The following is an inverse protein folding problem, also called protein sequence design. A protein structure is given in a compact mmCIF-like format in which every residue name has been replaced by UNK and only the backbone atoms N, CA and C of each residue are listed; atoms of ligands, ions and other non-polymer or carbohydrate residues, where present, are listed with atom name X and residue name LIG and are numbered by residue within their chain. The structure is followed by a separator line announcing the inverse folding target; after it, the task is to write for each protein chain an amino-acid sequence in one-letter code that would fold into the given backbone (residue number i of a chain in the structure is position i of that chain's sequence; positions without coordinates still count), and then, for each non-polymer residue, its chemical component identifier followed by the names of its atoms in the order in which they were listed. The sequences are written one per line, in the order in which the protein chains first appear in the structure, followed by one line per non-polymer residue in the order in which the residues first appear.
data_IF_296173831472
#
_entry.id   IF_296173831472
#
_cell.length_a   1.000
_cell.length_b   1.000
_cell.length_c   1.000
_cell.angle_alpha   90.00
_cell.angle_beta   90.00
_cell.angle_gamma   90.00
#
_symmetry.space_group_name_H-M   'P 1'
#
loop_
_entity.id
_entity.type
_entity.pdbx_description
1 polymer ?
#
# COMPACT_ATOMS: atom_id res chain seq x y z
N UNK A 1 14.34 -29.46 17.86
CA UNK A 1 13.90 -29.07 16.60
C UNK A 1 14.25 -27.71 16.25
N UNK A 2 14.02 -26.65 16.74
CA UNK A 2 14.79 -25.10 16.91
C UNK A 2 16.55 -25.29 16.58
N UNK A 3 16.83 -25.68 17.13
CA UNK A 3 18.66 -26.13 16.99
C UNK A 3 18.96 -26.61 16.09
N UNK A 4 18.34 -27.85 14.93
CA UNK A 4 18.89 -28.48 14.29
C UNK A 4 18.45 -27.08 12.84
N UNK A 5 17.17 -26.78 12.93
CA UNK A 5 17.05 -25.53 12.13
C UNK A 5 18.17 -24.24 11.89
N UNK A 6 18.64 -24.03 13.10
CA UNK A 6 19.81 -22.88 13.49
C UNK A 6 20.88 -23.02 12.45
N UNK A 7 21.47 -24.61 12.95
CA UNK A 7 22.30 -25.01 12.04
C UNK A 7 22.32 -25.06 10.93
N UNK A 8 21.05 -25.05 10.64
CA UNK A 8 21.05 -26.14 8.99
C UNK A 8 21.22 -24.33 8.49
N UNK A 9 20.31 -23.17 8.74
CA UNK A 9 20.14 -21.92 7.99
C UNK A 9 21.75 -21.24 8.45
N UNK A 10 22.70 -21.84 8.94
CA UNK A 10 23.84 -21.10 9.42
C UNK A 10 25.23 -21.82 8.25
N UNK A 11 24.79 -22.98 7.78
CA UNK A 11 25.43 -23.49 6.83
C UNK A 11 25.14 -23.47 5.39
N UNK A 12 23.96 -23.15 5.62
CA UNK A 12 22.91 -22.47 4.00
C UNK A 12 23.72 -21.10 4.00
N UNK A 13 24.00 -20.59 4.62
CA UNK A 13 24.81 -18.79 5.10
C UNK A 13 25.71 -19.01 3.98
N UNK A 14 26.72 -19.90 5.07
CA UNK A 14 28.00 -20.14 5.21
C UNK A 14 28.20 -20.90 3.67
N UNK A 15 27.61 -21.44 2.94
CA UNK A 15 28.10 -22.21 1.87
C UNK A 15 27.67 -21.88 0.64
N UNK A 16 26.37 -20.97 0.51
CA UNK A 16 25.70 -20.39 -0.72
C UNK A 16 24.70 -19.35 -0.54
N UNK A 17 25.37 -18.03 0.31
CA UNK A 17 24.88 -16.82 0.51
C UNK A 17 23.84 -16.23 0.01
N UNK A 18 24.67 -16.40 -1.23
CA UNK A 18 23.24 -15.99 -2.61
C UNK A 18 22.03 -16.16 -2.88
N UNK A 19 21.89 -17.56 -2.96
CA UNK A 19 20.61 -18.40 -2.86
C UNK A 19 19.62 -18.24 -1.12
N UNK A 20 20.79 -18.32 0.12
CA UNK A 20 20.32 -17.89 1.19
C UNK A 20 19.91 -16.04 0.99
N UNK A 21 20.44 -15.46 0.73
CA UNK A 21 20.03 -14.07 0.58
C UNK A 21 18.69 -14.02 -0.06
N UNK A 22 18.82 -14.50 -1.43
CA UNK A 22 17.37 -14.55 -2.38
C UNK A 22 16.12 -14.99 -1.50
N UNK A 23 16.25 -16.11 -1.29
CA UNK A 23 15.15 -16.70 -0.31
C UNK A 23 15.02 -15.98 0.55
N UNK A 24 15.44 -15.35 1.23
CA UNK A 24 15.13 -14.34 2.66
C UNK A 24 14.71 -12.92 1.89
N UNK A 25 14.95 -12.26 0.88
CA UNK A 25 14.08 -11.17 0.46
C UNK A 25 13.01 -11.52 0.12
N UNK A 26 12.89 -12.58 -0.85
CA UNK A 26 11.55 -12.85 -1.27
C UNK A 26 10.90 -12.84 -0.40
N UNK A 27 10.86 -13.60 1.02
CA UNK A 27 10.19 -14.36 2.26
C UNK A 27 9.75 -12.71 2.61
N UNK A 28 10.78 -11.87 2.45
CA UNK A 28 10.77 -10.52 3.17
C UNK A 28 9.59 -10.33 2.26
N UNK A 29 9.56 -9.55 0.73
CA UNK A 29 9.05 -9.11 0.13
C UNK A 29 7.41 -9.82 -0.19
N UNK A 30 7.29 -11.08 0.30
CA UNK A 30 5.71 -11.52 0.30
C UNK A 30 4.92 -11.05 1.53
N UNK A 31 5.68 -11.11 2.68
CA UNK A 31 4.95 -11.02 3.77
C UNK A 31 5.11 -9.80 4.52
N UNK A 32 6.04 -8.65 4.36
CA UNK A 32 6.52 -7.29 4.17
C UNK A 32 4.56 -6.49 3.94
N UNK A 33 3.81 -6.36 2.96
CA UNK A 33 2.70 -5.87 2.29
C UNK A 33 1.95 -6.27 3.05
N UNK A 34 1.77 -7.70 3.86
CA UNK A 34 0.92 -7.96 4.53
C UNK A 34 0.60 -7.18 6.16
N UNK A 35 2.04 -6.90 6.46
CA UNK A 35 2.00 -6.65 7.55
C UNK A 35 2.46 -4.65 7.97
N UNK A 36 2.51 -4.69 6.91
CA UNK A 36 2.76 -2.91 6.72
C UNK A 36 1.64 -2.34 6.83
N UNK A 37 2.04 -1.08 8.05
CA UNK A 37 0.71 -0.35 7.74
C UNK A 37 0.26 0.57 6.48
N UNK A 38 1.27 0.79 6.07
CA UNK A 38 1.25 1.56 5.11
C UNK A 38 1.24 1.79 3.73
N UNK A 39 0.68 0.13 3.52
CA UNK A 39 0.68 -0.40 1.99
C UNK A 39 -1.24 0.08 1.81
N UNK A 40 -1.98 0.25 2.48
CA UNK A 40 -3.21 1.08 2.24
C UNK A 40 -2.80 2.53 1.87
N UNK A 41 -1.99 3.03 2.00
CA UNK A 41 -1.56 4.58 1.18
C UNK A 41 -1.60 4.65 0.07
N UNK A 42 -0.67 3.77 -0.56
CA UNK A 42 -0.33 3.45 -1.88
C UNK A 42 -1.19 2.94 -2.39
N UNK A 43 -2.29 2.25 -2.21
CA UNK A 43 -3.79 1.93 -2.52
C UNK A 43 -4.74 3.08 -2.99
N UNK A 44 -4.46 4.07 -1.74
CA UNK A 44 -5.31 5.25 -1.51
C UNK A 44 -4.90 6.17 -2.44
N UNK A 45 -3.65 6.43 -3.11
CA UNK A 45 -2.90 7.40 -3.25
C UNK A 45 -3.28 7.12 -5.40
N UNK A 46 -3.07 5.67 -5.36
CA UNK A 46 -3.21 5.34 -6.81
C UNK A 46 -4.93 5.91 -7.41
N UNK A 47 -5.45 5.61 -6.25
CA UNK A 47 -7.14 6.14 -6.26
C UNK A 47 -7.38 7.24 -6.57
N UNK A 48 -6.47 8.16 -5.66
CA UNK A 48 -6.91 9.95 -5.44
C UNK A 48 -6.23 10.36 -6.81
N UNK A 49 -5.10 10.08 -7.66
CA UNK A 49 -4.96 10.11 -8.56
C UNK A 49 -5.44 10.44 -10.04
N UNK A 50 -6.33 11.65 -10.48
CA UNK A 50 -7.27 11.72 -11.91
C UNK A 50 -6.16 11.90 -12.92
N UNK A 51 -6.12 10.28 -13.88
CA UNK A 51 -5.86 10.46 -14.91
C UNK A 51 -6.41 11.08 -15.61
N UNK A 52 -7.80 10.83 -15.50
CA UNK A 52 -9.19 11.23 -16.70
C UNK A 52 -9.53 12.41 -16.12
N UNK A 53 -10.38 13.22 -16.91
CA UNK A 53 -10.96 14.62 -15.93
C UNK A 53 -12.27 14.01 -15.91
N UNK A 54 -12.76 14.54 -14.22
CA UNK A 54 -13.91 14.13 -13.52
C UNK A 54 -14.88 15.04 -14.16
N UNK A 55 -15.72 14.17 -14.48
CA UNK A 55 -16.85 14.69 -15.59
C UNK A 55 -18.13 15.19 -14.26
N UNK A 56 -18.47 16.40 -14.06
CA UNK A 56 -19.40 17.07 -13.36
C UNK A 56 -20.67 15.85 -13.62
N UNK A 57 -21.38 15.57 -12.26
CA UNK A 57 -23.22 15.19 -12.42
C UNK A 57 -23.45 16.36 -12.55
N UNK A 58 -24.87 15.73 -13.29
CA UNK A 58 -26.10 16.94 -13.12
C UNK A 58 -26.43 16.76 -12.09
N UNK A 59 -27.33 17.89 -11.51
CA UNK A 59 -27.72 18.02 -9.78
C UNK A 59 -29.58 17.73 -10.30
N UNK A 60 -29.64 16.50 -9.43
CA UNK A 60 -31.46 16.46 -9.79
C UNK A 60 -31.91 16.56 -8.24
N UNK A 61 -31.26 17.64 -7.26
CA UNK A 61 -31.81 17.86 -5.78
C UNK A 61 -31.70 16.55 -4.86
N UNK A 62 -31.15 15.39 -5.30
CA UNK A 62 -31.26 14.31 -4.51
C UNK A 62 -29.69 13.35 -4.61
N UNK A 63 -28.61 14.55 -4.59
CA UNK A 63 -27.14 13.81 -4.37
C UNK A 63 -26.99 14.48 -3.05
N UNK A 64 -26.72 14.91 -1.74
CA UNK A 64 -26.06 15.72 -1.04
C UNK A 64 -24.46 15.21 -0.51
N UNK A 65 -24.29 13.82 -1.07
CA UNK A 65 -22.74 14.21 -1.07
C UNK A 65 -21.67 14.36 -1.93
N UNK A 66 -22.38 14.34 -3.21
CA UNK A 66 -21.48 15.31 -4.63
C UNK A 66 -21.84 17.03 -4.66
N UNK A 67 -20.48 17.26 -4.03
CA UNK A 67 -19.86 18.46 -4.09
C UNK A 67 -19.85 19.53 -5.44
N UNK A 68 -21.01 20.56 -4.52
CA UNK A 68 -21.40 21.72 -5.90
C UNK A 68 -19.71 22.33 -6.60
N UNK A 69 -18.75 22.08 -5.82
CA UNK A 69 -17.84 23.38 -6.08
C UNK A 69 -15.99 22.60 -5.54
N UNK A 70 -15.07 21.92 -6.26
CA UNK A 70 -14.04 21.88 -5.31
C UNK A 70 -13.69 22.40 -4.25
N UNK A 71 -13.77 23.31 -3.67
CA UNK A 71 -13.87 23.66 -2.64
C UNK A 71 -14.94 23.48 -1.34
N UNK A 72 -15.64 23.34 -2.08
CA UNK A 72 -16.60 22.98 -0.70
C UNK A 72 -16.84 21.70 0.06
N UNK A 73 -16.79 21.45 1.67
CA UNK A 73 -16.54 21.02 2.46
C UNK A 73 -16.85 19.23 2.78
N UNK A 74 -17.62 19.43 1.68
CA UNK A 74 -18.34 17.76 1.18
C UNK A 74 -17.39 17.11 0.31
N UNK A 75 -17.05 15.77 0.56
CA UNK A 75 -16.54 15.10 -0.48
C UNK A 75 -14.89 14.89 -0.28
N UNK A 76 -14.14 13.58 -0.84
CA UNK A 76 -13.06 13.04 -0.34
C UNK A 76 -11.66 14.24 -0.18
N UNK A 77 -11.64 14.44 0.83
CA UNK A 77 -10.36 15.73 0.91
C UNK A 77 -9.23 14.31 1.06
N UNK A 78 -7.82 15.40 0.58
CA UNK A 78 -6.66 14.92 0.63
C UNK A 78 -5.62 15.39 1.66
N UNK A 79 -6.34 15.67 2.73
CA UNK A 79 -5.39 16.03 4.02
C UNK A 79 -4.54 15.10 5.08
N UNK A 80 -4.64 13.52 4.77
CA UNK A 80 -4.06 12.49 5.10
C UNK A 80 -2.64 12.42 3.86
N UNK A 81 -3.06 12.43 2.64
CA UNK A 81 -1.94 12.71 2.28
C UNK A 81 -0.42 13.59 2.23
N UNK A 82 -1.12 14.77 2.30
CA UNK A 82 -0.30 15.87 2.98
C UNK A 82 0.55 16.12 4.37
N UNK A 83 -0.41 15.28 4.64
CA UNK A 83 0.08 15.30 6.53
C UNK A 83 1.00 13.54 6.89
N UNK A 84 1.08 12.65 5.60
CA UNK A 84 2.22 11.42 5.23
C UNK A 84 3.33 11.46 5.48
#
# INVERSE_FOLDING_TARGET
MAGRLAAALRSLWAKEPVIAASFGIAALALVSPLLSPFTKYSGMINQATPYTYPVPVRDDGRHPEVPPHPCAPQGPGLAWLRQL
#
